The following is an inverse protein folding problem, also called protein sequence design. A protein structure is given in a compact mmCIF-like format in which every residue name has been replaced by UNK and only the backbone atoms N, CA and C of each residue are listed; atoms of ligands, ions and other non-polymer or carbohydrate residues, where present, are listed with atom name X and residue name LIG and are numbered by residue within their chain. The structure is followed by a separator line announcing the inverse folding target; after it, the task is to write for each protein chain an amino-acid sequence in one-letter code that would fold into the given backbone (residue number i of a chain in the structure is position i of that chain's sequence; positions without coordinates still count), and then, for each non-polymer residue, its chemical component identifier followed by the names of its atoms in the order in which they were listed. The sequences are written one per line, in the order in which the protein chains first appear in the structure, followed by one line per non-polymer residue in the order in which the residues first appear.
data_IF_540249885139
#
_entry.id   IF_540249885139
#
_cell.length_a   1.000
_cell.length_b   1.000
_cell.length_c   1.000
_cell.angle_alpha   90.00
_cell.angle_beta   90.00
_cell.angle_gamma   90.00
#
_symmetry.space_group_name_H-M   'P 1'
#
loop_
_entity.id
_entity.type
_entity.pdbx_description
1 polymer ?
#
# COMPACT_ATOMS: atom_id res chain seq x y z
N UNK A 1 -20.27 2.47 -8.20
CA UNK A 1 -19.79 2.33 -9.42
C UNK A 1 -18.62 1.61 -8.95
N UNK A 2 -17.51 1.45 -8.12
CA UNK A 2 -16.79 0.56 -7.89
C UNK A 2 -17.12 -0.89 -8.00
N UNK A 3 -17.59 -1.21 -6.62
CA UNK A 3 -18.26 -2.83 -6.21
C UNK A 3 -18.98 -3.60 -7.24
N UNK A 4 -20.12 -2.15 -8.07
CA UNK A 4 -21.45 -3.00 -8.81
C UNK A 4 -20.51 -3.49 -10.38
N UNK A 5 -19.45 -2.83 -10.57
CA UNK A 5 -18.41 -3.31 -11.68
C UNK A 5 -17.52 -4.28 -11.62
N UNK A 6 -16.78 -4.18 -9.69
CA UNK A 6 -15.52 -5.16 -9.50
C UNK A 6 -15.54 -6.30 -8.32
N UNK A 7 -16.99 -6.03 -7.43
CA UNK A 7 -17.45 -6.88 -6.83
C UNK A 7 -18.95 -6.61 -6.51
N UNK A 8 -19.40 -6.93 -6.50
CA UNK A 8 -20.89 -6.64 -6.51
C UNK A 8 -21.75 -7.52 -5.03
N UNK A 9 -20.66 -8.46 -4.57
CA UNK A 9 -21.42 -9.06 -3.49
C UNK A 9 -21.02 -7.14 -2.30
N UNK A 10 -20.15 -6.65 -2.66
CA UNK A 10 -19.91 -5.90 -1.72
C UNK A 10 -20.90 -4.50 -1.60
N UNK A 11 -21.44 -4.64 -2.58
CA UNK A 11 -22.38 -3.33 -3.08
C UNK A 11 -23.03 -2.98 -1.74
N UNK A 12 -23.24 -1.69 -1.53
CA UNK A 12 -23.51 -1.17 -0.17
C UNK A 12 -22.61 -1.63 1.20
N UNK A 13 -22.26 -2.20 0.81
CA UNK A 13 -21.00 -2.87 2.11
C UNK A 13 -19.71 -1.78 2.33
N UNK A 14 -19.25 -1.55 3.55
CA UNK A 14 -18.82 -1.04 4.07
C UNK A 14 -17.70 -1.34 4.78
N UNK A 15 -15.83 -1.44 5.06
CA UNK A 15 -15.41 -1.67 6.18
C UNK A 15 -16.07 -1.40 7.36
N UNK A 16 -15.61 -2.66 8.69
CA UNK A 16 -16.10 -2.30 9.70
C UNK A 16 -15.27 -1.31 10.27
N UNK A 17 -16.14 0.04 11.14
CA UNK A 17 -15.55 0.95 11.21
C UNK A 17 -14.74 0.98 12.14
N UNK A 18 -13.92 0.96 13.03
CA UNK A 18 -13.36 0.98 14.19
C UNK A 18 -12.51 2.53 14.69
N UNK A 19 -13.46 3.08 15.53
CA UNK A 19 -12.98 4.86 15.73
C UNK A 19 -11.98 5.02 17.11
N UNK A 20 -10.67 5.69 17.27
CA UNK A 20 -10.09 5.29 18.20
C UNK A 20 -9.60 7.20 18.37
N UNK A 21 -9.78 7.51 19.88
CA UNK A 21 -9.28 8.88 20.48
C UNK A 21 -10.28 9.79 19.64
N UNK A 22 -11.32 10.00 19.77
CA UNK A 22 -12.62 10.87 19.20
C UNK A 22 -12.19 10.43 17.55
N UNK A 23 -11.99 9.37 16.59
CA UNK A 23 -11.95 9.30 15.44
C UNK A 23 -13.54 9.51 14.89
N UNK A 24 -13.19 9.73 13.70
CA UNK A 24 -14.95 9.58 13.74
C UNK A 24 -15.33 9.64 11.88
N UNK A 25 -16.27 8.87 11.52
CA UNK A 25 -16.49 9.34 9.72
C UNK A 25 -16.64 10.04 9.72
N UNK A 26 -16.21 10.77 8.66
CA UNK A 26 -16.63 11.96 7.85
C UNK A 26 -17.57 11.84 6.98
N UNK A 27 -18.71 11.78 7.35
CA UNK A 27 -19.83 11.69 5.97
C UNK A 27 -20.41 12.78 5.01
N UNK A 28 -19.51 14.07 5.69
CA UNK A 28 -20.57 15.36 5.51
C UNK A 28 -19.16 15.92 5.18
N UNK A 29 -17.87 16.09 4.93
CA UNK A 29 -17.26 16.88 4.62
C UNK A 29 -16.75 17.01 2.92
N UNK A 30 -17.10 17.82 1.95
CA UNK A 30 -17.04 17.74 0.82
C UNK A 30 -16.12 18.95 1.00
N UNK A 31 -14.12 18.31 0.90
CA UNK A 31 -13.92 19.58 0.73
C UNK A 31 -13.18 19.20 -0.30
N UNK A 32 -13.26 20.24 -1.55
CA UNK A 32 -13.49 20.07 -2.73
C UNK A 32 -11.86 20.31 -2.97
N UNK A 33 -10.84 20.00 -2.26
CA UNK A 33 -9.46 19.93 -2.68
C UNK A 33 -8.45 19.00 -1.56
N UNK A 34 -8.79 18.37 -0.87
CA UNK A 34 -7.74 17.97 -0.15
C UNK A 34 -8.51 16.14 0.23
N UNK A 35 -7.53 15.51 -0.27
CA UNK A 35 -7.11 14.38 0.04
C UNK A 35 -8.00 13.28 0.82
N UNK A 36 -8.94 13.01 0.78
CA UNK A 36 -9.74 11.69 1.07
C UNK A 36 -10.57 10.51 -0.22
N UNK A 37 -9.76 10.69 -1.52
CA UNK A 37 -10.03 10.02 -2.36
C UNK A 37 -9.17 8.63 -2.32
N UNK A 38 -7.74 8.71 -2.71
CA UNK A 38 -6.72 7.71 -1.82
C UNK A 38 -7.00 7.01 -1.14
N UNK A 39 -7.27 7.29 0.09
CA UNK A 39 -7.95 6.53 1.14
C UNK A 39 -9.12 5.53 0.91
N UNK A 40 -9.95 5.84 0.45
CA UNK A 40 -11.36 5.36 0.11
C UNK A 40 -10.76 4.76 -1.22
N UNK A 41 -10.23 4.79 -1.89
CA UNK A 41 -9.51 3.74 -3.29
C UNK A 41 -8.93 2.34 -2.68
N UNK A 42 -8.02 3.37 -2.01
CA UNK A 42 -6.90 2.13 -1.14
C UNK A 42 -7.80 0.79 -0.55
N UNK A 43 -8.88 1.16 0.61
CA UNK A 43 -9.83 0.97 1.22
C UNK A 43 -10.70 -0.68 0.27
N UNK A 44 -11.23 0.29 -0.65
CA UNK A 44 -12.01 -0.33 -1.31
C UNK A 44 -11.40 -1.09 -2.80
N UNK A 45 -9.92 -1.23 -2.69
CA UNK A 45 -9.17 -2.18 -3.66
C UNK A 45 -8.86 -3.28 -2.08
N UNK A 46 -8.97 -2.83 -0.98
CA UNK A 46 -8.23 -3.60 0.02
C UNK A 46 -9.78 -4.59 0.21
N UNK A 47 -11.10 -4.68 0.09
CA UNK A 47 -11.99 -5.12 0.27
C UNK A 47 -12.57 -5.62 -1.08
N UNK A 48 -11.82 -5.53 -1.93
CA UNK A 48 -11.97 -6.33 -3.34
C UNK A 48 -11.01 -7.35 -3.38
N UNK A 49 -9.63 -7.78 -2.72
CA UNK A 49 -8.70 -8.25 -2.76
C UNK A 49 -8.97 -9.38 -1.49
N UNK A 50 -9.66 -8.51 -0.85
CA UNK A 50 -9.68 -9.98 0.67
C UNK A 50 -10.38 -10.42 0.62
N UNK A 51 -11.88 -10.38 -0.22
CA UNK A 51 -13.17 -11.02 -0.23
C UNK A 51 -12.86 -12.60 0.04
N UNK A 52 -13.35 -13.19 1.04
CA UNK A 52 -15.33 -12.71 1.51
C UNK A 52 -14.45 -11.97 2.69
N UNK A 53 -13.00 -11.97 3.65
CA UNK A 53 -12.63 -11.71 4.41
C UNK A 53 -13.15 -10.26 4.88
N UNK A 54 -13.32 -9.38 6.08
CA UNK A 54 -14.23 -8.40 6.57
C UNK A 54 -13.08 -7.50 6.57
N UNK A 55 -12.94 -6.60 6.11
CA UNK A 55 -12.05 -5.36 6.28
C UNK A 55 -12.41 -4.37 7.27
N UNK A 56 -11.44 -3.91 8.21
CA UNK A 56 -11.83 -2.97 9.30
C UNK A 56 -10.75 -1.57 8.42
N UNK A 57 -11.16 -0.60 8.93
CA UNK A 57 -11.19 0.72 8.25
C UNK A 57 -10.96 1.49 10.29
N UNK A 58 -9.78 1.88 10.54
CA UNK A 58 -9.53 2.02 11.79
C UNK A 58 -8.70 4.10 11.20
N UNK A 59 -10.47 4.73 12.15
CA UNK A 59 -10.45 6.19 12.21
C UNK A 59 -10.24 6.78 13.12
N UNK A 60 -9.37 7.59 12.94
CA UNK A 60 -8.74 8.29 14.04
C UNK A 60 -8.57 9.94 13.76
N UNK A 61 -8.20 10.80 14.80
CA UNK A 61 -8.49 12.34 14.82
C UNK A 61 -7.29 13.12 14.30
N UNK A 62 -6.97 13.79 13.95
CA UNK A 62 -6.12 14.67 13.73
C UNK A 62 -6.39 16.04 13.85
N UNK A 63 -5.81 17.04 14.02
CA UNK A 63 -5.86 18.94 14.19
C UNK A 63 -4.87 19.40 13.12
N UNK A 64 -4.29 18.79 12.31
CA UNK A 64 -3.54 19.37 11.18
C UNK A 64 -2.97 18.91 10.37
N UNK A 65 -3.65 17.35 10.24
CA UNK A 65 -2.86 16.46 8.82
C UNK A 65 -4.29 15.52 8.38
N UNK A 66 -4.76 14.84 6.82
CA UNK A 66 -5.64 13.97 7.01
C UNK A 66 -5.10 12.80 6.62
N UNK A 67 -5.68 11.68 7.12
CA UNK A 67 -5.46 10.39 6.80
C UNK A 67 -4.41 10.29 6.12
N UNK A 68 -2.77 9.68 6.88
CA UNK A 68 -1.38 9.22 6.31
C UNK A 68 -1.26 7.87 7.65
N UNK A 69 -0.37 7.33 7.56
CA UNK A 69 -0.13 6.18 8.18
C UNK A 69 0.42 6.67 9.39
N UNK A 70 1.25 7.89 9.83
CA UNK A 70 1.86 8.42 11.01
C UNK A 70 0.42 9.49 11.18
N UNK A 71 -0.48 9.57 10.31
CA UNK A 71 -1.56 10.48 11.41
C UNK A 71 -2.58 8.94 11.59
N UNK A 72 -1.93 8.22 11.12
CA UNK A 72 -3.13 6.24 12.25
C UNK A 72 -2.32 5.88 13.52
N UNK A 73 -0.93 5.92 13.37
CA UNK A 73 0.09 5.79 14.43
C UNK A 73 -0.21 6.90 15.84
N UNK A 74 0.25 7.87 15.09
CA UNK A 74 0.05 9.01 16.30
C UNK A 74 -0.99 9.63 17.23
N UNK A 75 -2.36 9.00 16.15
CA UNK A 75 -3.63 8.51 16.68
C UNK A 75 -4.19 7.68 17.55
N UNK A 76 -3.80 6.46 17.49
CA UNK A 76 -3.67 5.04 17.97
C UNK A 76 -3.14 6.00 19.62
N UNK A 77 -2.14 6.87 19.51
CA UNK A 77 -1.28 7.74 20.70
C UNK A 77 -1.76 8.78 21.24
N UNK A 78 -2.91 8.91 20.54
CA UNK A 78 -3.73 10.61 20.89
C UNK A 78 -3.73 11.87 20.31
N UNK A 79 -2.14 12.19 19.40
CA UNK A 79 -1.77 13.46 18.71
C UNK A 79 -1.67 13.88 17.67
N UNK A 80 -1.33 15.26 16.79
CA UNK A 80 -1.79 15.65 15.63
C UNK A 80 -0.49 16.57 15.09
N UNK A 81 -0.64 16.54 13.94
CA UNK A 81 0.46 16.80 13.07
C UNK A 81 0.27 18.03 11.50
N UNK A 82 1.55 18.55 11.45
CA UNK A 82 1.18 19.76 10.13
C UNK A 82 1.89 19.74 9.10
N UNK A 83 2.64 18.47 8.37
CA UNK A 83 3.83 18.73 7.64
C UNK A 83 3.41 17.57 6.02
N UNK A 84 4.61 17.54 5.52
CA UNK A 84 5.15 16.46 4.38
C UNK A 84 5.63 15.57 4.88
N UNK A 85 5.09 14.36 4.45
CA UNK A 85 5.51 12.89 4.82
C UNK A 85 6.46 12.00 3.51
N UNK A 86 7.39 11.87 4.35
CA UNK A 86 8.26 11.35 3.38
C UNK A 86 8.59 9.71 4.19
N UNK A 87 9.01 8.35 3.72
CA UNK A 87 9.45 7.66 4.36
C UNK A 87 9.22 6.18 4.20
N UNK A 88 9.05 4.98 4.58
CA UNK A 88 8.96 3.35 4.02
C UNK A 88 7.58 2.93 4.41
N UNK A 89 6.69 3.98 5.26
CA UNK A 89 5.21 3.54 5.47
C UNK A 89 4.70 4.41 4.09
N UNK A 90 4.81 5.17 3.45
CA UNK A 90 4.38 5.40 1.75
C UNK A 90 4.43 4.32 0.68
N UNK A 91 5.64 3.47 0.98
CA UNK A 91 6.20 2.53 -0.02
C UNK A 91 5.78 1.56 -0.22
N UNK A 92 5.25 0.73 1.30
CA UNK A 92 4.63 -0.65 1.49
C UNK A 92 2.98 -0.26 0.68
N UNK A 93 2.21 0.63 1.06
CA UNK A 93 0.82 0.40 0.78
C UNK A 93 0.87 0.53 -1.07
N UNK A 94 2.18 1.11 -1.27
CA UNK A 94 2.73 1.13 -2.73
C UNK A 94 2.47 -0.09 -3.49
N UNK A 95 3.56 -0.62 -2.89
CA UNK A 95 3.74 -1.92 -3.04
C UNK A 95 2.81 -2.93 -2.75
N UNK A 96 1.87 -3.34 -2.25
CA UNK A 96 0.84 -3.98 -1.71
C UNK A 96 -0.61 -3.76 -3.03
N UNK A 97 -0.27 -2.62 -3.27
CA UNK A 97 -1.58 -2.18 -4.43
C UNK A 97 -0.91 -2.76 -5.48
N UNK A 98 0.29 -3.19 -6.02
CA UNK A 98 0.48 -3.97 -7.28
C UNK A 98 0.76 -5.06 -7.34
N UNK A 99 0.75 -6.04 -5.93
CA UNK A 99 0.78 -7.23 -5.84
C UNK A 99 -1.07 -7.40 -6.12
N UNK A 100 -1.66 -6.70 -5.23
CA UNK A 100 -3.01 -6.61 -5.55
C UNK A 100 -3.46 -6.42 -7.16
N UNK A 101 -2.98 -5.70 -7.88
CA UNK A 101 -3.51 -5.42 -9.04
C UNK A 101 -2.91 -7.14 -10.00
N UNK A 102 -1.69 -7.40 -9.80
CA UNK A 102 -1.31 -9.12 -10.00
C UNK A 102 -2.50 -10.36 -9.70
N UNK A 103 -2.38 -10.16 -8.18
CA UNK A 103 -3.67 -11.03 -8.07
C UNK A 103 -5.17 -10.99 -8.70
N UNK A 104 -5.42 -9.87 -9.10
CA UNK A 104 -6.94 -9.39 -9.99
C UNK A 104 -6.52 -10.16 -11.27
N UNK A 105 -5.40 -10.13 -11.75
CA UNK A 105 -5.35 -10.85 -13.29
C UNK A 105 -5.27 -12.44 -13.52
N UNK A 106 -3.93 -12.80 -12.22
CA UNK A 106 -4.26 -14.00 -12.02
C UNK A 106 -5.79 -14.84 -11.87
N UNK A 107 -6.46 -14.29 -11.05
CA UNK A 107 -8.14 -14.63 -10.95
C UNK A 107 -8.49 -14.58 -12.00
N UNK A 108 -8.21 -13.65 -12.76
CA UNK A 108 -9.28 -13.54 -14.53
C UNK A 108 -8.62 -14.51 -14.82
N UNK A 109 -7.88 -14.86 -14.87
CA UNK A 109 -6.90 -16.29 -16.02
C UNK A 109 -7.37 -17.72 -14.89
N UNK A 110 -7.91 -17.51 -14.20
CA UNK A 110 -8.25 -19.11 -13.06
C UNK A 110 -7.08 -19.41 -12.43
N UNK A 111 -5.95 -18.53 -12.16
CA UNK A 111 -5.08 -18.81 -10.91
C UNK A 111 -5.15 -18.46 -9.74
N UNK A 112 -4.37 -18.91 -8.99
CA UNK A 112 -4.53 -18.68 -7.47
C UNK A 112 -3.93 -17.33 -7.32
N UNK A 113 -4.00 -16.58 -6.34
CA UNK A 113 -2.70 -15.60 -5.75
C UNK A 113 -1.71 -15.71 -4.88
N UNK A 114 -0.64 -14.53 -5.67
CA UNK A 114 0.48 -14.99 -5.78
C UNK A 114 1.68 -15.44 -4.35
N UNK A 115 0.33 -14.98 -3.40
CA UNK A 115 1.25 -15.64 -2.27
C UNK A 115 2.29 -14.81 -1.37
N UNK A 116 3.20 -15.97 -0.60
CA UNK A 116 4.53 -15.52 -0.61
C UNK A 116 5.52 -15.13 -1.73
N UNK A 117 5.95 -13.98 -1.90
CA UNK A 117 6.39 -13.31 -3.37
C UNK A 117 7.90 -13.24 -3.32
N UNK A 118 8.66 -13.44 -2.00
CA UNK A 118 9.54 -13.66 -1.68
C UNK A 118 11.07 -14.82 -2.96
N UNK A 119 10.79 -15.74 -2.55
CA UNK A 119 11.37 -17.04 -3.39
C UNK A 119 11.06 -16.67 -4.81
N UNK A 120 10.05 -15.96 -5.34
CA UNK A 120 10.02 -15.68 -6.77
C UNK A 120 10.64 -14.14 -7.36
N UNK A 121 10.48 -13.59 -6.01
CA UNK A 121 11.61 -11.87 -6.61
C UNK A 121 13.01 -12.67 -6.76
N UNK A 122 13.19 -13.16 -5.88
CA UNK A 122 15.13 -13.54 -5.67
C UNK A 122 15.29 -13.88 -6.79
N UNK A 123 14.53 -15.33 -7.10
CA UNK A 123 15.14 -15.97 -8.30
C UNK A 123 14.63 -15.13 -9.54
N UNK A 124 13.89 -13.62 -9.70
CA UNK A 124 14.05 -13.24 -11.10
C UNK A 124 14.31 -12.10 -10.52
N UNK A 125 15.38 -11.13 -10.28
CA UNK A 125 15.36 -9.95 -9.52
C UNK A 125 15.07 -8.81 -10.95
N UNK A 126 15.56 -9.48 -12.31
CA UNK A 126 15.30 -8.53 -13.37
C UNK A 126 13.34 -8.16 -13.40
N UNK A 127 13.05 -8.98 -13.02
CA UNK A 127 11.52 -8.34 -12.25
C UNK A 127 11.08 -6.96 -11.76
N UNK A 128 12.44 -6.57 -11.20
CA UNK A 128 12.56 -4.96 -10.30
C UNK A 128 13.48 -4.34 -11.32
N UNK A 129 13.21 -2.77 -10.96
CA UNK A 129 14.20 -1.70 -11.53
C UNK A 129 15.33 -1.63 -10.27
N UNK A 130 16.70 -2.21 -10.68
CA UNK A 130 17.78 -1.89 -9.95
C UNK A 130 18.04 -0.73 -9.40
N UNK A 131 18.54 0.14 -8.15
CA UNK A 131 19.00 1.20 -8.17
C UNK A 131 20.68 0.80 -7.74
N UNK A 132 21.00 1.50 -8.40
CA UNK A 132 22.66 1.45 -8.55
C UNK A 132 23.61 2.36 -7.83
N UNK A 133 22.49 3.96 -7.13
CA UNK A 133 22.99 5.28 -7.05
C UNK A 133 22.70 5.10 -5.78
N UNK A 134 23.13 6.17 -4.90
CA UNK A 134 22.29 6.38 -3.80
C UNK A 134 23.19 5.87 -2.24
N UNK A 135 22.53 5.86 -1.37
CA UNK A 135 22.99 5.62 0.08
C UNK A 135 22.22 5.81 1.06
N UNK A 136 21.96 4.97 2.10
CA UNK A 136 20.74 5.39 3.13
C UNK A 136 21.99 5.87 3.89
N UNK A 137 20.95 6.41 5.52
CA UNK A 137 21.51 7.91 6.03
C UNK A 137 20.75 7.71 7.15
N UNK A 138 21.62 7.72 8.21
CA UNK A 138 20.81 7.57 9.55
C UNK A 138 22.18 7.57 10.65
N UNK A 139 21.81 7.09 12.15
CA UNK A 139 22.29 6.92 13.39
C UNK A 139 24.04 7.98 13.21
N UNK A 140 23.86 8.74 12.57
CA UNK A 140 24.82 9.92 12.56
C UNK A 140 25.96 9.81 11.66
N UNK A 141 25.87 8.33 10.77
CA UNK A 141 26.36 8.11 9.56
C UNK A 141 25.79 8.79 7.90
N UNK A 142 26.93 9.62 7.63
CA UNK A 142 25.87 9.90 6.09
C UNK A 142 25.91 9.44 5.09
N UNK A 143 27.09 8.31 4.63
CA UNK A 143 26.53 7.09 4.06
C UNK A 143 26.54 5.66 4.60
N UNK A 144 26.05 5.08 5.45
CA UNK A 144 25.88 3.82 5.94
C UNK A 144 25.84 2.57 4.99
N UNK A 145 25.18 2.56 4.06
CA UNK A 145 25.25 1.33 2.89
C UNK A 145 25.26 2.35 1.32
N UNK A 146 25.74 1.58 0.92
CA UNK A 146 25.50 2.56 -0.97
C UNK A 146 24.78 1.42 -1.48
N UNK A 147 23.63 2.12 -2.44
CA UNK A 147 23.17 1.00 -3.24
C UNK A 147 23.93 0.64 -4.47
N UNK A 148 23.66 -0.56 -5.14
CA UNK A 148 24.73 -1.00 -6.34
C UNK A 148 24.60 -2.18 -6.71
N UNK A 149 24.93 -2.26 -8.02
CA UNK A 149 24.13 -3.06 -8.70
C UNK A 149 24.05 -4.52 -8.52
N UNK A 150 22.73 -5.16 -8.62
CA UNK A 150 21.84 -6.22 -7.94
C UNK A 150 21.04 -5.87 -6.45
N UNK A 151 21.50 -6.72 -5.60
CA UNK A 151 20.90 -6.60 -4.08
C UNK A 151 21.94 -6.22 -3.53
N UNK A 152 21.25 -5.10 -2.93
CA UNK A 152 22.10 -4.52 -2.02
C UNK A 152 20.91 -4.22 -0.73
N UNK A 153 21.88 -3.54 0.51
CA UNK A 153 20.82 -3.19 1.87
C UNK A 153 20.33 -1.60 2.11
N UNK A 154 20.64 -1.24 0.78
CA UNK A 154 19.92 0.37 0.71
C UNK A 154 18.67 0.40 0.11
N UNK A 155 18.40 -1.08 -0.69
CA UNK A 155 17.13 -1.12 -1.88
C UNK A 155 17.09 -2.16 -1.79
N UNK A 156 17.38 -3.06 -1.86
CA UNK A 156 17.26 -4.76 -1.67
C UNK A 156 16.99 -4.92 -3.37
N UNK A 157 16.30 -5.79 -4.10
CA UNK A 157 16.51 -5.93 -5.27
C UNK A 157 16.07 -4.37 -6.36
N UNK A 158 15.44 -3.50 -5.68
CA UNK A 158 15.55 -2.03 -6.69
C UNK A 158 13.85 -2.00 -6.47
N UNK A 159 13.04 -1.20 -7.43
CA UNK A 159 11.83 -0.44 -6.89
C UNK A 159 10.88 -1.60 -7.32
N UNK A 160 9.47 -2.06 -7.69
CA UNK A 160 9.03 -3.03 -8.73
C UNK A 160 8.86 -2.13 -10.06
N UNK A 161 8.90 -3.06 -10.98
CA UNK A 161 8.75 -2.81 -12.38
C UNK A 161 7.05 -3.48 -12.68
N UNK A 162 6.25 -2.52 -12.17
CA UNK A 162 4.53 -3.30 -12.57
C UNK A 162 4.86 -4.24 -14.12
N UNK A 163 5.21 -4.00 -15.03
CA UNK A 163 5.02 -4.94 -16.37
C UNK A 163 5.87 -5.91 -16.20
N UNK A 164 6.95 -6.15 -15.71
CA UNK A 164 8.24 -7.47 -15.44
C UNK A 164 7.28 -8.06 -13.79
N UNK A 165 7.18 -7.60 -13.23
CA UNK A 165 6.16 -8.04 -12.05
C UNK A 165 5.06 -8.92 -12.36
N UNK A 166 4.35 -8.42 -13.03
CA UNK A 166 2.79 -9.01 -13.99
C UNK A 166 3.32 -9.83 -14.81
N UNK A 167 4.14 -10.24 -15.41
CA UNK A 167 4.54 -11.01 -16.88
C UNK A 167 4.66 -11.85 -16.00
N UNK A 168 5.82 -12.06 -14.98
CA UNK A 168 6.47 -12.87 -13.78
C UNK A 168 5.62 -13.72 -13.37
N UNK A 169 4.27 -12.96 -12.85
CA UNK A 169 3.62 -13.78 -11.89
C UNK A 169 2.56 -14.26 -12.43
N UNK A 170 1.93 -13.86 -14.04
CA UNK A 170 1.00 -14.43 -14.59
C UNK A 170 1.27 -15.74 -15.30
N UNK A 171 3.14 -16.07 -15.79
CA UNK A 171 3.95 -17.34 -16.36
C UNK A 171 4.02 -18.25 -14.93
N UNK A 172 3.33 -17.64 -13.88
CA UNK A 172 3.66 -18.92 -13.04
C UNK A 172 2.71 -19.85 -12.87
N UNK A 173 2.32 -21.06 -12.17
CA UNK A 173 1.09 -21.82 -12.46
C UNK A 173 -0.34 -20.92 -11.88
#
# INVERSE_FOLDING_TARGET
MFFERLQADHEGHRPKVDAINGGYLQLNETHPGKYHMEANLDVQYTMALTSPHEVTNVRVRSRSSIGNLNCMLAAFDQGLMPAITHGTSASNPVFASIVTLINSERMYAGKGPVGFINPVVYANPEALKDVMTGANRGCGVDEAFRAASGWDPTTGLGSPDYERLRELFMSLP
#
